data_IF_315795648711
#
_entry.id   IF_315795648711
#
_cell.length_a   1.000
_cell.length_b   1.000
_cell.length_c   1.000
_cell.angle_alpha   90.00
_cell.angle_beta   90.00
_cell.angle_gamma   90.00
#
_symmetry.space_group_name_H-M   'P 1'
#
loop_
_entity.id
_entity.type
_entity.pdbx_description
1 polymer ?
#
# COMPACT_ATOMS: atom_id res chain seq x y z
N UNK A 1 -30.35 17.53 11.74
CA UNK A 1 -29.63 16.68 11.47
C UNK A 1 -28.18 16.71 11.96
N UNK A 2 -27.98 16.39 13.39
CA UNK A 2 -26.43 16.84 13.84
C UNK A 2 -25.84 15.38 13.39
N UNK A 3 -24.84 15.46 12.40
CA UNK A 3 -23.70 15.08 12.01
C UNK A 3 -23.12 14.29 12.93
N UNK A 4 -22.88 13.58 13.78
CA UNK A 4 -22.37 12.76 14.76
C UNK A 4 -21.10 12.28 13.81
N UNK A 5 -19.92 13.28 14.38
CA UNK A 5 -18.99 13.05 13.29
C UNK A 5 -18.22 11.69 13.39
N UNK A 6 -18.52 10.94 12.43
CA UNK A 6 -17.88 9.48 12.41
C UNK A 6 -16.87 9.58 12.52
N UNK A 7 -16.01 9.65 13.49
CA UNK A 7 -14.58 9.30 13.61
C UNK A 7 -13.94 8.32 12.77
N UNK A 8 -13.46 8.98 11.78
CA UNK A 8 -12.25 8.06 11.18
C UNK A 8 -11.44 7.07 11.88
N UNK A 9 -11.39 6.03 12.10
CA UNK A 9 -10.82 5.18 12.72
C UNK A 9 -9.24 5.60 12.46
N UNK A 10 -8.06 5.37 13.41
CA UNK A 10 -6.73 5.58 12.70
C UNK A 10 -6.26 4.68 11.82
N UNK A 11 -6.56 5.07 10.22
CA UNK A 11 -6.01 4.00 9.04
C UNK A 11 -4.50 3.66 9.05
N UNK A 12 -3.71 3.82 10.25
CA UNK A 12 -2.35 3.27 9.89
C UNK A 12 -2.26 2.11 11.18
N UNK A 13 -2.39 0.72 10.40
CA UNK A 13 -1.86 -0.24 11.48
C UNK A 13 -3.04 -0.52 11.53
N UNK A 14 -4.09 -0.85 10.59
CA UNK A 14 -5.55 -1.16 10.27
C UNK A 14 -5.67 -2.48 9.68
N UNK A 15 -6.54 -3.23 9.73
CA UNK A 15 -6.07 -4.33 9.46
C UNK A 15 -6.14 -4.52 7.55
N UNK A 16 -7.05 -3.65 6.72
CA UNK A 16 -7.07 -2.81 5.42
C UNK A 16 -5.71 -2.93 5.48
N UNK A 17 -5.04 -1.62 6.02
CA UNK A 17 -3.61 -1.21 6.10
C UNK A 17 -2.56 -2.24 6.00
N UNK A 18 -3.12 -3.12 7.06
CA UNK A 18 -1.37 -4.35 6.65
C UNK A 18 -2.09 -5.40 5.65
N UNK A 19 -3.27 -5.38 5.47
CA UNK A 19 -3.34 -6.21 4.37
C UNK A 19 -2.94 -5.40 3.17
N UNK A 20 -2.99 -4.59 2.80
CA UNK A 20 -2.09 -3.48 1.84
C UNK A 20 -1.11 -3.77 2.11
N UNK A 21 -0.11 -3.48 2.71
CA UNK A 21 1.52 -3.82 3.12
C UNK A 21 1.64 -4.83 2.63
N UNK A 22 0.98 -5.96 2.96
CA UNK A 22 1.72 -7.49 2.80
C UNK A 22 1.11 -7.57 1.23
N UNK A 23 -0.16 -7.15 0.68
CA UNK A 23 0.35 -7.39 -0.94
C UNK A 23 1.08 -6.70 -1.64
N UNK A 24 1.85 -5.55 -1.37
CA UNK A 24 2.71 -4.83 -1.86
C UNK A 24 4.02 -5.13 -1.34
N UNK A 25 4.42 -5.97 -0.41
CA UNK A 25 5.58 -6.67 -0.31
C UNK A 25 5.41 -7.89 -1.07
N UNK A 26 4.71 -8.68 -1.48
CA UNK A 26 4.16 -9.90 -2.10
C UNK A 26 4.79 -9.84 -3.65
N UNK A 27 3.54 -8.84 -4.17
CA UNK A 27 3.97 -8.33 -5.33
C UNK A 27 5.53 -7.65 -5.56
N UNK A 28 6.12 -7.09 -4.76
CA UNK A 28 7.54 -6.52 -5.18
C UNK A 28 8.58 -8.11 -4.91
N UNK A 29 8.03 -9.13 -4.35
CA UNK A 29 8.83 -10.43 -3.69
C UNK A 29 8.12 -10.76 -5.34
N UNK A 30 7.51 -11.40 -5.85
CA UNK A 30 7.26 -12.06 -6.91
C UNK A 30 7.65 -11.66 -8.53
N UNK A 31 8.02 -9.72 -8.33
CA UNK A 31 8.80 -9.02 -9.56
C UNK A 31 10.44 -9.69 -9.09
N UNK A 32 10.88 -10.34 -8.21
CA UNK A 32 12.38 -10.34 -7.66
C UNK A 32 12.72 -9.57 -7.30
N UNK A 33 12.80 -8.24 -6.63
CA UNK A 33 13.09 -7.05 -6.38
C UNK A 33 13.56 -6.99 -5.04
N UNK A 34 14.68 -6.60 -4.78
CA UNK A 34 14.64 -5.73 -3.64
C UNK A 34 14.43 -4.07 -3.03
N UNK A 35 13.93 -4.28 -1.76
CA UNK A 35 13.73 -2.68 -1.81
C UNK A 35 14.59 -2.12 -2.56
N UNK A 36 15.72 -1.62 -2.53
CA UNK A 36 16.64 -0.69 -2.90
C UNK A 36 16.07 -0.54 -4.21
N UNK A 37 15.90 -1.90 -5.14
CA UNK A 37 16.09 -2.09 -6.46
C UNK A 37 14.16 -1.41 -7.08
N UNK A 38 13.45 -1.33 -6.04
CA UNK A 38 12.13 -1.09 -6.38
C UNK A 38 12.49 0.51 -6.07
N UNK A 39 12.52 0.88 -4.86
CA UNK A 39 13.20 2.39 -4.77
C UNK A 39 13.61 3.01 -5.67
N UNK A 40 14.84 2.24 -6.53
CA UNK A 40 15.59 3.10 -7.98
C UNK A 40 14.38 3.32 -9.07
N UNK A 41 13.52 2.29 -9.53
CA UNK A 41 12.65 1.87 -10.30
C UNK A 41 11.68 3.46 -9.81
N UNK A 42 11.42 3.28 -8.74
CA UNK A 42 10.10 4.34 -7.97
C UNK A 42 10.64 5.99 -7.98
N UNK A 43 12.37 5.98 -8.56
CA UNK A 43 13.05 6.99 -8.04
C UNK A 43 13.14 8.00 -6.46
N UNK A 44 12.98 7.48 -6.09
CA UNK A 44 12.66 7.70 -4.34
C UNK A 44 14.02 6.85 -3.70
N UNK A 45 14.15 7.36 -2.66
CA UNK A 45 14.82 6.74 -1.50
C UNK A 45 14.58 5.68 -1.11
N UNK A 46 15.48 4.89 -0.63
CA UNK A 46 15.41 3.21 -0.21
C UNK A 46 14.22 3.24 0.79
N UNK A 47 14.31 3.98 2.18
CA UNK A 47 14.45 4.88 3.25
C UNK A 47 12.48 4.77 3.22
N UNK A 48 11.92 5.46 2.02
CA UNK A 48 10.29 5.15 1.44
C UNK A 48 9.81 3.91 1.70
N UNK A 49 10.61 3.10 0.62
CA UNK A 49 10.02 1.71 0.44
C UNK A 49 10.07 1.00 1.87
N UNK A 50 10.94 1.48 2.73
CA UNK A 50 10.91 0.98 4.06
C UNK A 50 10.36 0.96 4.97
N UNK A 51 9.78 2.59 4.69
CA UNK A 51 8.47 3.36 5.48
C UNK A 51 7.35 3.03 5.22
N UNK A 52 6.93 2.24 3.96
CA UNK A 52 5.44 1.27 3.34
C UNK A 52 5.43 0.35 3.74
N UNK A 53 6.80 -1.04 3.75
CA UNK A 53 6.67 -2.22 3.94
C UNK A 53 6.86 -2.72 5.41
N UNK A 54 7.23 -1.21 6.49
CA UNK A 54 6.95 -1.22 7.74
C UNK A 54 5.73 -0.84 8.44
N UNK A 55 5.06 -0.16 7.27
CA UNK A 55 3.53 0.28 7.78
C UNK A 55 3.88 1.38 8.48
N UNK A 56 4.79 2.10 8.73
CA UNK A 56 5.12 3.32 9.03
C UNK A 56 4.84 4.93 7.90
N UNK A 57 3.93 4.06 6.66
CA UNK A 57 3.39 5.36 6.01
C UNK A 57 2.54 4.89 5.17
N UNK A 58 1.64 5.78 5.06
CA UNK A 58 0.32 5.16 4.15
C UNK A 58 0.91 5.44 2.69
N UNK A 59 0.06 4.73 1.53
CA UNK A 59 0.35 4.53 0.24
C UNK A 59 -0.74 5.36 0.04
N UNK A 60 -0.59 6.80 -1.08
CA UNK A 60 -1.79 7.13 -2.03
C UNK A 60 -2.30 6.46 -3.13
N UNK A 61 -3.22 6.80 -3.18
CA UNK A 61 -3.78 6.09 -4.62
C UNK A 61 -2.84 6.60 -6.32
N UNK A 62 -1.98 7.04 -5.97
CA UNK A 62 -1.51 7.89 -7.40
C UNK A 62 -0.04 7.00 -6.81
N UNK A 63 0.17 6.69 -6.02
CA UNK A 63 1.44 6.25 -5.66
C UNK A 63 1.20 4.44 -6.06
N UNK A 64 0.21 3.25 -4.91
CA UNK A 64 -0.72 2.18 -5.65
C UNK A 64 -0.55 2.13 -7.11
N UNK A 65 -1.08 3.11 -7.96
CA UNK A 65 -1.15 2.83 -9.62
C UNK A 65 0.03 3.11 -10.23
N UNK A 66 1.05 3.64 -9.51
CA UNK A 66 2.96 3.64 -9.65
C UNK A 66 3.73 2.21 -9.52
N UNK A 67 2.94 1.58 -8.37
CA UNK A 67 3.51 0.66 -7.57
C UNK A 67 2.95 -0.44 -8.55
N UNK A 68 1.68 -0.67 -9.10
CA UNK A 68 1.27 -1.79 -10.09
C UNK A 68 1.94 -1.49 -11.31
N UNK A 69 2.50 0.03 -11.90
CA UNK A 69 3.09 -0.03 -13.15
C UNK A 69 4.31 -0.45 -13.19
N UNK A 70 4.83 -0.23 -12.26
CA UNK A 70 6.65 -0.51 -12.00
C UNK A 70 6.71 -2.23 -11.30
N UNK A 71 5.48 -2.70 -10.73
CA UNK A 71 5.15 -4.31 -10.37
C UNK A 71 4.68 -5.47 -10.92
N UNK A 72 3.89 -4.86 -12.11
CA UNK A 72 3.51 -5.76 -12.80
C UNK A 72 1.84 -6.27 -12.67
N UNK A 73 1.03 -5.67 -11.47
CA UNK A 73 -0.32 -6.11 -11.35
C UNK A 73 -1.19 -4.87 -11.35
N UNK A 74 -2.57 -5.15 -11.40
CA UNK A 74 -3.52 -4.18 -11.40
C UNK A 74 -4.25 -3.73 -9.78
N UNK A 75 -3.58 -2.15 -10.01
CA UNK A 75 -4.17 -1.52 -8.69
C UNK A 75 -5.47 -1.65 -8.43
N UNK A 76 -6.57 -2.40 -9.37
CA UNK A 76 -7.73 -2.41 -9.16
C UNK A 76 -8.22 -4.00 -8.03
N UNK A 77 -7.30 -5.29 -8.05
CA UNK A 77 -7.34 -6.31 -7.52
C UNK A 77 -7.47 -5.97 -5.63
N UNK A 78 -6.28 -5.34 -5.37
CA UNK A 78 -6.10 -4.86 -3.99
C UNK A 78 -7.22 -4.20 -3.24
N UNK A 79 -7.73 -2.95 -4.21
CA UNK A 79 -8.37 -2.44 -3.64
C UNK A 79 -10.26 -3.11 -3.66
N UNK A 80 -10.37 -3.98 -4.57
CA UNK A 80 -11.58 -4.76 -4.59
C UNK A 80 -11.74 -5.52 -3.25
N UNK A 81 -10.06 -6.23 -3.02
CA UNK A 81 -10.20 -7.53 -1.95
C UNK A 81 -10.32 -6.18 -0.44
N UNK A 82 -9.94 -5.06 -0.55
CA UNK A 82 -9.69 -4.64 0.97
C UNK A 82 -11.75 -3.65 0.93
N UNK A 83 -12.07 -3.75 0.10
CA UNK A 83 -13.56 -3.09 -0.05
C UNK A 83 -13.86 -4.08 0.59
N UNK A 84 -13.97 -5.74 0.40
CA UNK A 84 -14.45 -6.42 0.81
C UNK A 84 -13.95 -7.14 2.37
N UNK A 85 -13.02 -6.55 2.90
CA UNK A 85 -12.85 -6.83 4.44
C UNK A 85 -13.65 -5.84 5.49
N UNK A 86 -14.63 -6.45 5.98
CA UNK A 86 -15.10 -6.33 7.38
C UNK A 86 -14.11 -5.99 8.41
N UNK A 87 -14.83 -4.65 9.30
CA UNK A 87 -13.95 -4.53 10.57
C UNK A 87 -13.99 -5.44 11.27
#
# INVERSE_FOLDING_TARGET
>A
MQLHGAFMPKTLGDQRHDALIRYLIEKRSEAGLKQVELAERMKVYQSFIARLESGQRRVDVVELVKLGEVLGFDPTEIVDRLTKMSD
#
